data_IF_156827433626
#
_entry.id   IF_156827433626
#
_cell.length_a   1.000
_cell.length_b   1.000
_cell.length_c   1.000
_cell.angle_alpha   90.00
_cell.angle_beta   90.00
_cell.angle_gamma   90.00
#
_symmetry.space_group_name_H-M   'P 1'
#
loop_
_entity.id
_entity.type
_entity.pdbx_description
1 polymer ?
#
# COMPACT_ATOMS: atom_id res chain seq x y z
N UNK A 1 -6.89 16.75 7.05
CA UNK A 1 -6.23 16.11 8.30
C UNK A 1 -5.44 14.67 8.11
N UNK A 2 -4.53 14.71 8.54
CA UNK A 2 -3.91 13.32 9.05
C UNK A 2 -4.42 12.56 9.95
N UNK A 3 -4.81 11.17 9.54
CA UNK A 3 -5.30 10.20 10.26
C UNK A 3 -3.74 10.05 11.61
N UNK A 4 -4.22 9.77 12.70
CA UNK A 4 -3.39 9.46 14.12
C UNK A 4 -3.18 8.52 13.77
N UNK A 5 -1.60 8.24 14.26
CA UNK A 5 -0.47 7.38 13.80
C UNK A 5 -0.78 5.86 14.73
N UNK A 6 -1.38 5.77 15.81
CA UNK A 6 -2.30 4.90 16.22
C UNK A 6 -3.41 4.08 15.67
N UNK A 7 -3.92 4.98 14.47
CA UNK A 7 -4.68 4.04 13.90
C UNK A 7 -4.36 3.57 12.36
N UNK A 8 -3.02 3.78 12.11
CA UNK A 8 -2.90 3.70 10.69
C UNK A 8 -1.98 2.57 10.84
N UNK A 9 -1.55 1.95 12.32
CA UNK A 9 -1.47 0.84 12.57
C UNK A 9 -1.95 -0.05 12.82
N UNK A 10 -3.05 0.29 13.79
CA UNK A 10 -4.29 -0.48 13.70
C UNK A 10 -5.13 -1.35 12.29
N UNK A 11 -5.25 -0.16 11.28
CA UNK A 11 -5.61 -0.41 10.04
C UNK A 11 -5.09 -1.31 9.20
N UNK A 12 -3.29 -0.70 9.22
CA UNK A 12 -2.12 -1.92 8.61
C UNK A 12 -2.45 -3.32 9.14
N UNK A 13 -2.44 -3.67 10.42
CA UNK A 13 -2.48 -4.77 10.87
C UNK A 13 -3.52 -5.39 10.73
N UNK A 14 -4.98 -5.19 10.82
CA UNK A 14 -6.36 -5.49 10.35
C UNK A 14 -5.93 -5.58 8.72
N UNK A 15 -5.94 -5.13 7.77
CA UNK A 15 -5.36 -5.40 6.36
C UNK A 15 -4.88 -6.38 6.01
N UNK A 16 -4.05 -6.72 6.74
CA UNK A 16 -3.00 -7.89 7.06
C UNK A 16 -3.87 -8.93 7.10
N UNK A 17 -4.68 -9.15 8.46
CA UNK A 17 -4.78 -10.42 8.88
C UNK A 17 -6.29 -10.97 7.76
N UNK A 18 -7.12 -10.35 7.07
CA UNK A 18 -7.98 -10.53 6.15
C UNK A 18 -7.87 -10.42 4.64
N UNK A 19 -7.83 -11.51 4.29
CA UNK A 19 -7.39 -12.45 2.81
C UNK A 19 -8.01 -11.44 1.74
N UNK A 20 -9.16 -10.71 1.87
CA UNK A 20 -10.00 -10.29 0.62
C UNK A 20 -9.35 -8.77 0.60
N UNK A 21 -8.99 -8.02 2.08
CA UNK A 21 -8.43 -6.67 1.84
C UNK A 21 -7.10 -6.91 1.60
N UNK A 22 -6.38 -7.92 1.98
CA UNK A 22 -5.00 -7.60 2.26
C UNK A 22 -4.75 -8.04 0.32
N UNK A 23 -5.45 -8.48 -0.03
CA UNK A 23 -5.71 -8.41 -1.96
C UNK A 23 -6.62 -7.59 -2.87
N UNK A 24 -6.35 -6.39 -1.88
CA UNK A 24 -7.45 -4.86 -2.26
C UNK A 24 -8.54 -4.98 -2.95
N UNK A 25 -9.59 -6.26 -2.74
CA UNK A 25 -10.81 -6.44 -3.70
C UNK A 25 -11.97 -5.65 -2.66
N UNK A 26 -11.65 -5.51 -1.45
CA UNK A 26 -12.81 -4.71 -0.37
C UNK A 26 -11.74 -3.73 0.31
N UNK A 27 -12.73 -2.90 1.80
CA UNK A 27 -12.40 -2.19 2.66
C UNK A 27 -13.16 -1.17 2.68
N UNK A 28 -12.88 0.30 3.37
CA UNK A 28 -13.38 1.34 3.44
C UNK A 28 -13.56 1.95 2.00
N UNK A 29 -15.01 2.26 2.18
CA UNK A 29 -14.95 2.71 0.94
C UNK A 29 -14.23 4.17 0.25
N UNK A 30 -13.85 5.04 1.43
CA UNK A 30 -13.03 5.61 1.31
C UNK A 30 -11.57 5.90 1.38
N UNK A 31 -11.08 4.15 1.55
CA UNK A 31 -9.55 4.31 1.84
C UNK A 31 -9.49 2.54 0.47
N UNK A 32 -8.52 2.68 0.37
CA UNK A 32 -7.81 1.99 -0.75
C UNK A 32 -6.30 1.23 -0.09
N UNK A 33 -6.21 0.21 0.43
CA UNK A 33 -4.88 -0.57 0.87
C UNK A 33 -4.60 -1.25 -0.15
N UNK A 34 -2.93 -0.95 -0.52
CA UNK A 34 -2.72 -1.73 -1.49
C UNK A 34 -0.75 -2.35 -0.94
N UNK A 35 -0.30 -3.62 -0.34
CA UNK A 35 0.62 -4.36 -0.38
C UNK A 35 1.38 -4.22 -1.09
N UNK A 36 2.58 -3.88 -0.48
CA UNK A 36 3.94 -3.75 -1.27
C UNK A 36 4.97 -4.82 -0.58
N UNK A 37 5.12 -6.50 -0.86
CA UNK A 37 5.56 -7.44 0.19
C UNK A 37 6.88 -7.31 -0.62
N UNK A 38 7.31 -6.87 -1.58
CA UNK A 38 9.17 -6.85 -1.79
C UNK A 38 9.94 -5.98 -0.60
N UNK A 39 9.22 -5.06 -0.37
CA UNK A 39 9.45 -4.52 0.50
C UNK A 39 9.29 -4.35 1.82
N UNK A 40 7.84 -5.35 2.43
CA UNK A 40 7.37 -5.13 3.73
C UNK A 40 6.34 -4.25 3.70
N UNK A 41 6.52 -3.05 3.28
CA UNK A 41 5.31 -1.98 3.52
C UNK A 41 3.84 -1.56 2.59
N UNK A 42 3.14 -1.03 2.98
CA UNK A 42 1.95 -0.63 2.40
C UNK A 42 1.58 0.49 2.03
N UNK A 43 0.78 0.62 0.60
CA UNK A 43 0.18 1.89 0.31
C UNK A 43 -1.11 2.21 1.18
N UNK A 44 -1.58 3.36 1.93
CA UNK A 44 -2.84 3.55 2.31
C UNK A 44 -3.10 4.84 1.51
N UNK A 45 -4.03 4.60 0.82
CA UNK A 45 -4.68 6.47 0.22
C UNK A 45 -5.89 7.08 0.94
N UNK A 46 -6.22 7.27 1.16
CA UNK A 46 -7.53 8.28 1.37
C UNK A 46 -8.51 9.27 0.71
N UNK A 47 -9.26 9.22 0.26
CA UNK A 47 -10.15 10.37 -0.21
C UNK A 47 -11.14 10.78 0.18
N UNK A 48 -11.26 12.09 0.40
CA UNK A 48 -13.21 12.74 0.70
C UNK A 48 -14.11 12.62 -0.62
N UNK A 49 -15.10 12.50 0.03
CA UNK A 49 -16.42 12.66 -1.21
C UNK A 49 -16.89 11.88 -2.28
N UNK A 50 -15.96 10.69 -2.50
CA UNK A 50 -16.51 9.89 -2.82
C UNK A 50 -16.08 8.19 -3.08
N UNK A 51 -16.58 7.12 -3.02
CA UNK A 51 -16.09 6.06 -2.63
C UNK A 51 -14.93 4.98 -3.91
N UNK A 52 -14.13 4.91 -3.47
CA UNK A 52 -12.98 4.02 -4.31
C UNK A 52 -13.74 2.90 -5.48
N UNK A 53 -13.95 2.93 -6.54
CA UNK A 53 -14.78 2.06 -7.28
C UNK A 53 -13.86 0.72 -7.25
N UNK A 54 -14.05 -0.32 -8.03
CA UNK A 54 -13.12 -1.76 -8.12
C UNK A 54 -12.27 -1.58 -9.37
N UNK A 55 -12.21 -0.95 -10.29
CA UNK A 55 -11.52 -0.80 -11.41
C UNK A 55 -10.06 0.44 -10.93
N UNK A 56 -10.58 1.71 -9.53
CA UNK A 56 -9.44 2.27 -9.34
C UNK A 56 -8.69 1.58 -8.10
N UNK A 57 -9.25 0.44 -7.75
CA UNK A 57 -8.87 -0.38 -6.15
C UNK A 57 -7.37 -1.61 -7.38
N UNK A 58 -7.84 -2.13 -8.07
CA UNK A 58 -7.04 -2.59 -9.42
C UNK A 58 -6.13 -1.79 -9.88
N UNK A 59 -6.29 -0.34 -10.59
CA UNK A 59 -5.05 0.17 -10.91
C UNK A 59 -4.54 1.15 -9.92
N UNK A 60 -5.01 1.27 -8.47
CA UNK A 60 -3.45 1.13 -7.76
C UNK A 60 -2.95 -0.12 -6.99
N UNK A 61 -3.57 -1.15 -7.05
CA UNK A 61 -2.87 -2.73 -7.05
C UNK A 61 -2.19 -2.73 -7.90
N UNK A 62 -2.26 -2.58 -9.23
CA UNK A 62 -1.04 -2.51 -10.15
C UNK A 62 0.02 -1.69 -9.97
N UNK A 63 -0.21 -0.50 -9.73
CA UNK A 63 0.59 0.83 -9.27
C UNK A 63 1.47 0.43 -8.04
N UNK A 64 0.85 -0.45 -7.30
CA UNK A 64 1.57 -0.62 -6.07
C UNK A 64 3.02 -1.96 -6.45
N UNK A 65 2.61 -2.78 -7.34
CA UNK A 65 3.36 -3.74 -7.82
C UNK A 65 4.40 -3.10 -8.32
N UNK A 66 4.49 -2.37 -9.71
CA UNK A 66 5.59 -1.74 -10.15
C UNK A 66 6.27 -0.81 -8.93
N UNK A 67 5.67 -0.09 -7.96
CA UNK A 67 6.99 0.84 -6.81
C UNK A 67 7.03 -0.78 -6.08
N UNK A 68 6.73 -1.45 -5.46
CA UNK A 68 7.26 -2.52 -4.84
C UNK A 68 9.30 -2.88 -5.42
N UNK A 69 8.55 -3.31 -6.70
CA UNK A 69 9.98 -3.69 -7.69
C UNK A 69 10.76 -2.43 -7.53
N UNK A 70 10.64 -1.28 -8.14
CA UNK A 70 11.81 -0.19 -7.89
C UNK A 70 12.26 0.53 -6.64
N UNK A 71 11.06 0.37 -5.55
CA UNK A 71 11.80 0.21 -4.27
C UNK A 71 12.85 -0.10 -4.17
N UNK A 72 12.65 -2.04 -3.89
CA UNK A 72 13.47 -3.15 -4.27
C UNK A 72 14.70 -2.45 -5.08
N UNK A 73 14.85 -2.23 -5.98
CA UNK A 73 16.46 -1.88 -7.00
C UNK A 73 16.37 -0.46 -6.49
N UNK A 74 15.66 0.25 -6.09
CA UNK A 74 16.70 1.56 -6.04
C UNK A 74 17.10 1.64 -4.32
N UNK A 75 16.84 0.68 -3.33
CA UNK A 75 17.21 -0.22 -2.03
C UNK A 75 18.45 -0.57 -2.30
N UNK A 76 18.70 -1.66 -3.12
CA UNK A 76 19.92 -1.94 -3.69
C UNK A 76 20.77 -1.28 -3.92
N UNK A 77 20.50 -0.34 -5.00
CA UNK A 77 21.17 1.07 -5.56
C UNK A 77 21.71 1.87 -4.43
N UNK A 78 21.72 1.99 -3.55
CA UNK A 78 21.46 3.09 -2.60
C UNK A 78 22.03 2.17 -1.16
N UNK A 79 22.10 0.56 -1.09
CA UNK A 79 23.31 -0.47 -0.15
C UNK A 79 24.74 0.25 -0.70
N UNK A 80 25.59 0.53 0.23
CA UNK A 80 27.20 1.25 0.71
C UNK A 80 28.39 0.37 -0.28
N UNK A 81 27.87 -0.60 -0.02
CA UNK A 81 28.62 -1.53 -1.15
C UNK A 81 28.36 -1.48 -2.62
N UNK A 82 27.45 -0.87 -3.18
CA UNK A 82 27.22 -0.57 -4.75
C UNK A 82 28.07 0.83 -5.06
N UNK A 83 28.91 1.69 -4.34
CA UNK A 83 29.22 2.77 -4.44
C UNK A 83 30.97 3.00 -4.59
N UNK A 84 31.34 1.74 -4.59
CA UNK A 84 32.94 1.50 -5.24
C UNK A 84 32.99 1.64 -6.66
#
# INVERSE_FOLDING_TARGET
PLPLPRWLVAFVEGSRTSARVSRGETGPDDVVWAPLPGTGTALVVGRTGAPFRARERRQVSALARIVDTRLIDLSRRLHPSNQE
#
